data_IF_687365870856
#
_entry.id   IF_687365870856
#
_cell.length_a   1.000
_cell.length_b   1.000
_cell.length_c   1.000
_cell.angle_alpha   90.00
_cell.angle_beta   90.00
_cell.angle_gamma   90.00
#
_symmetry.space_group_name_H-M   'P 1'
#
loop_
_entity.id
_entity.type
_entity.pdbx_description
1 polymer ?
#
# COMPACT_ATOMS: atom_id res chain seq x y z
N UNK A 1 14.73 17.30 -0.26
CA UNK A 1 14.84 17.03 -1.55
C UNK A 1 14.64 15.82 -1.90
N UNK A 2 15.13 14.93 -1.13
CA UNK A 2 14.68 13.34 -1.15
C UNK A 2 13.57 12.82 -0.78
N UNK A 3 12.63 13.51 -0.49
CA UNK A 3 10.87 13.40 -0.10
C UNK A 3 10.16 13.50 -0.98
N UNK A 4 10.27 14.70 -1.73
CA UNK A 4 9.99 15.40 -3.01
C UNK A 4 9.76 13.86 -3.96
N UNK A 5 10.92 14.03 -4.08
CA UNK A 5 11.19 12.17 -5.23
C UNK A 5 10.50 11.67 -5.10
N UNK A 6 10.58 10.55 -4.03
CA UNK A 6 9.63 9.93 -3.52
C UNK A 6 8.28 9.48 -3.49
N UNK A 7 7.50 10.90 -3.48
CA UNK A 7 6.24 11.37 -3.15
C UNK A 7 5.92 11.16 -4.88
N UNK A 8 6.47 11.94 -5.88
CA UNK A 8 6.63 12.25 -7.28
C UNK A 8 6.55 10.72 -8.08
N UNK A 9 7.71 10.14 -7.55
CA UNK A 9 7.23 8.48 -7.82
C UNK A 9 5.97 7.57 -7.72
N UNK A 10 6.04 7.94 -6.27
CA UNK A 10 4.28 7.66 -5.70
C UNK A 10 3.17 8.08 -6.31
N UNK A 11 3.36 8.98 -7.00
CA UNK A 11 2.60 9.66 -7.42
C UNK A 11 1.95 9.35 -8.60
N UNK A 12 3.51 9.38 -9.50
CA UNK A 12 3.42 9.19 -11.00
C UNK A 12 3.07 7.47 -11.47
N UNK A 13 3.56 6.87 -10.33
CA UNK A 13 2.96 5.16 -10.68
C UNK A 13 1.78 4.98 -10.54
N UNK A 14 0.75 5.61 -9.46
CA UNK A 14 -0.92 6.15 -9.84
C UNK A 14 -1.18 6.50 -10.67
N UNK A 15 -0.63 7.48 -11.47
CA UNK A 15 -1.33 7.98 -12.49
C UNK A 15 -1.22 7.04 -13.82
N UNK A 16 -0.01 6.57 -13.54
CA UNK A 16 0.08 4.90 -14.16
C UNK A 16 -0.66 3.91 -14.63
N UNK A 17 -1.46 4.12 -13.57
CA UNK A 17 -2.11 2.87 -13.05
C UNK A 17 -3.48 2.76 -13.30
N UNK A 18 -3.85 4.30 -13.03
CA UNK A 18 -5.08 4.89 -13.89
C UNK A 18 -5.24 5.37 -15.23
N UNK A 19 -4.12 5.68 -15.84
CA UNK A 19 -4.68 5.22 -17.39
C UNK A 19 -4.23 3.59 -18.10
N UNK A 20 -3.97 2.51 -17.28
CA UNK A 20 -3.27 1.15 -17.71
C UNK A 20 -4.74 0.40 -17.00
N UNK A 21 -5.32 0.59 -16.16
CA UNK A 21 -6.29 -0.23 -15.45
C UNK A 21 -7.48 -0.23 -16.22
N UNK A 22 -8.43 1.24 -16.54
CA UNK A 22 -9.86 1.29 -17.45
C UNK A 22 -9.49 0.38 -19.09
N UNK A 23 -8.86 1.02 -19.93
CA UNK A 23 -8.66 0.01 -20.87
C UNK A 23 -8.49 -1.46 -20.81
N UNK A 24 -7.69 -1.85 -20.30
CA UNK A 24 -7.14 -3.31 -19.29
C UNK A 24 -8.69 -3.99 -19.14
N UNK A 25 -9.73 -3.50 -18.31
CA UNK A 25 -10.80 -3.63 -17.58
C UNK A 25 -11.87 -3.73 -18.62
N UNK A 26 -11.96 -2.73 -19.86
CA UNK A 26 -12.83 -2.88 -20.61
C UNK A 26 -12.74 -3.59 -21.85
N UNK A 27 -11.65 -4.47 -21.64
CA UNK A 27 -11.77 -5.60 -22.91
C UNK A 27 -10.73 -6.91 -22.72
N UNK A 28 -10.33 -7.32 -21.70
CA UNK A 28 -10.24 -8.45 -20.96
C UNK A 28 -11.89 -9.15 -20.45
N UNK A 29 -12.22 -10.47 -20.86
CA UNK A 29 -12.95 -11.12 -19.71
C UNK A 29 -13.13 -11.16 -18.54
N UNK A 30 -13.78 -11.03 -17.62
CA UNK A 30 -14.31 -10.47 -16.16
C UNK A 30 -12.96 -11.35 -15.37
N UNK A 31 -12.76 -12.85 -16.22
CA UNK A 31 -11.60 -13.98 -15.18
C UNK A 31 -10.38 -13.26 -15.26
N UNK A 32 -9.88 -12.60 -16.41
CA UNK A 32 -8.74 -11.91 -16.69
C UNK A 32 -8.51 -10.40 -15.85
N UNK A 33 -9.44 -10.02 -15.56
CA UNK A 33 -9.65 -8.70 -14.45
C UNK A 33 -9.47 -9.21 -13.06
N UNK A 34 -10.04 -9.86 -12.97
CA UNK A 34 -9.57 -10.58 -11.73
C UNK A 34 -8.66 -10.90 -11.48
N UNK A 35 -7.48 -11.59 -12.70
CA UNK A 35 -6.35 -12.06 -12.45
C UNK A 35 -5.34 -10.70 -12.40
N UNK A 36 -5.73 -9.49 -13.00
CA UNK A 36 -4.95 -8.06 -13.34
C UNK A 36 -4.85 -7.42 -11.64
N UNK A 37 -5.85 -7.50 -10.75
CA UNK A 37 -5.80 -7.28 -9.28
C UNK A 37 -5.46 -8.55 -8.21
N UNK A 38 -5.36 -9.54 -8.87
CA UNK A 38 -4.87 -10.32 -7.79
C UNK A 38 -3.63 -11.21 -7.87
N UNK A 39 -2.93 -10.98 -9.22
CA UNK A 39 -1.71 -11.37 -9.77
C UNK A 39 -1.78 -12.62 -10.31
N UNK A 40 -2.49 -13.43 -10.62
CA UNK A 40 -2.40 -14.90 -11.10
C UNK A 40 -1.30 -14.64 -12.62
N UNK A 41 -1.13 -15.85 -12.70
CA UNK A 41 -0.23 -15.46 -13.95
C UNK A 41 -1.06 -16.91 -14.75
N UNK A 42 -1.52 -16.07 -16.19
CA UNK A 42 -2.24 -16.36 -16.85
C UNK A 42 -1.48 -15.38 -18.39
N UNK A 43 -0.92 -15.88 -19.21
CA UNK A 43 0.38 -15.40 -20.10
C UNK A 43 0.06 -14.36 -21.11
N UNK A 44 -0.52 -13.36 -20.62
CA UNK A 44 -0.93 -12.04 -21.47
C UNK A 44 -0.27 -11.26 -20.81
N UNK A 45 1.08 -11.06 -21.23
CA UNK A 45 2.66 -10.18 -21.24
C UNK A 45 1.42 -8.52 -20.26
N UNK A 46 1.29 -8.11 -20.85
CA UNK A 46 0.31 -6.79 -20.43
C UNK A 46 -0.26 -6.99 -19.20
N UNK A 47 -1.33 -7.86 -18.85
CA UNK A 47 -1.67 -8.13 -17.59
C UNK A 47 -0.88 -8.70 -16.67
N UNK A 48 0.46 -9.26 -16.66
CA UNK A 48 1.31 -9.27 -15.85
C UNK A 48 1.83 -8.32 -15.62
N UNK A 49 2.48 -7.26 -16.74
CA UNK A 49 2.95 -6.15 -16.08
C UNK A 49 1.92 -5.11 -15.40
N UNK A 50 0.67 -5.18 -15.17
CA UNK A 50 -0.35 -3.65 -14.61
C UNK A 50 -0.46 -4.61 -13.11
N UNK A 51 -0.50 -6.03 -13.17
CA UNK A 51 -0.61 -6.71 -11.90
C UNK A 51 0.69 -6.40 -10.99
N UNK A 52 2.04 -6.62 -11.64
CA UNK A 52 3.08 -6.30 -11.21
C UNK A 52 2.85 -4.98 -10.96
N UNK A 53 2.78 -4.05 -11.70
CA UNK A 53 2.18 -2.64 -10.95
C UNK A 53 1.69 -2.32 -9.60
N UNK A 54 0.65 -2.78 -9.82
CA UNK A 54 -0.62 -3.03 -8.56
C UNK A 54 0.09 -3.53 -7.62
N UNK A 55 0.60 -4.38 -7.37
CA UNK A 55 1.44 -5.06 -6.55
C UNK A 55 2.75 -4.09 -5.81
N UNK A 56 3.03 -3.61 -7.05
CA UNK A 56 4.66 -2.50 -6.82
C UNK A 56 3.95 -1.29 -5.46
N UNK A 57 3.02 -1.00 -6.00
CA UNK A 57 2.23 0.19 -5.46
C UNK A 57 1.52 0.18 -4.21
N UNK A 58 0.65 -0.89 -4.50
CA UNK A 58 0.13 -1.79 -2.57
C UNK A 58 1.68 -1.68 -1.49
N UNK A 59 2.84 -2.66 -2.52
CA UNK A 59 3.60 -2.67 -1.51
C UNK A 59 4.64 -1.24 -0.82
N UNK A 60 4.61 0.18 -1.98
CA UNK A 60 5.10 1.21 -1.43
C UNK A 60 3.68 1.90 -0.53
N UNK A 61 3.00 1.38 -0.74
CA UNK A 61 1.95 2.56 0.44
C UNK A 61 2.65 2.01 1.63
N UNK A 62 2.95 0.81 2.07
CA UNK A 62 3.10 0.52 3.35
C UNK A 62 4.68 0.63 3.57
N UNK A 63 5.52 0.24 2.89
CA UNK A 63 7.01 0.33 3.30
C UNK A 63 7.56 1.77 2.98
N UNK A 64 7.24 2.75 2.69
CA UNK A 64 7.55 4.09 2.43
C UNK A 64 6.75 4.76 3.44
N UNK A 65 5.60 4.91 3.98
CA UNK A 65 5.42 5.07 5.68
C UNK A 65 6.30 4.83 6.52
N UNK A 66 6.79 3.03 6.46
CA UNK A 66 7.10 2.49 7.96
C UNK A 66 8.36 3.17 7.64
N UNK A 67 9.27 3.65 6.79
CA UNK A 67 10.55 3.90 6.70
C UNK A 67 10.98 5.51 7.33
N UNK A 68 9.33 6.22 6.83
CA UNK A 68 9.22 7.75 7.57
C UNK A 68 8.76 7.47 9.04
N UNK A 69 8.14 6.89 9.31
CA UNK A 69 7.83 6.53 11.04
C UNK A 69 9.08 5.82 11.53
N UNK A 70 10.07 4.95 10.97
CA UNK A 70 11.28 4.81 11.35
C UNK A 70 12.31 5.92 11.92
N UNK A 71 12.76 6.51 10.70
CA UNK A 71 13.11 8.27 11.12
C UNK A 71 12.71 9.34 11.77
N UNK A 72 10.96 8.98 12.07
CA UNK A 72 10.81 9.58 13.10
C UNK A 72 10.99 9.42 14.68
N UNK A 73 10.74 8.24 14.62
CA UNK A 73 10.81 7.64 16.19
C UNK A 73 12.69 7.70 16.42
N UNK A 74 13.78 7.73 15.95
CA UNK A 74 14.63 7.73 16.07
C UNK A 74 14.57 9.31 16.69
N UNK A 75 14.01 10.42 16.12
CA UNK A 75 14.04 11.85 16.29
C UNK A 75 13.52 12.29 17.46
N UNK A 76 12.21 11.58 17.96
CA UNK A 76 11.63 11.14 19.32
C UNK A 76 12.36 11.18 19.99
N UNK A 77 12.98 10.13 20.29
CA UNK A 77 14.17 9.33 21.07
C UNK A 77 14.46 10.59 21.65
N UNK A 78 15.48 11.43 20.96
CA UNK A 78 16.58 12.42 21.30
C UNK A 78 15.61 13.48 21.92
N UNK A 79 14.12 13.79 21.64
CA UNK A 79 13.61 15.33 21.99
C UNK A 79 12.48 14.96 23.06
N UNK A 80 11.99 13.67 23.64
CA UNK A 80 11.34 13.33 24.77
C UNK A 80 10.19 14.43 24.05
N UNK A 81 9.45 13.85 22.95
CA UNK A 81 8.25 14.97 22.27
C UNK A 81 6.92 14.31 23.09
N UNK A 82 6.03 14.82 23.04
CA UNK A 82 4.50 15.08 23.85
C UNK A 82 4.15 13.95 22.63
N UNK A 83 2.79 12.71 23.11
CA UNK A 83 2.37 12.30 22.39
C UNK A 83 1.13 12.49 21.45
N UNK A 84 0.57 13.76 21.62
CA UNK A 84 -0.35 14.53 20.75
C UNK A 84 0.72 14.87 19.38
N UNK A 85 1.78 15.18 19.75
CA UNK A 85 2.56 15.99 18.48
C UNK A 85 3.35 14.62 17.81
N UNK A 86 3.19 13.46 18.17
CA UNK A 86 4.20 12.39 17.49
C UNK A 86 2.94 11.92 16.74
N UNK A 87 1.78 11.78 17.16
CA UNK A 87 0.58 11.29 16.45
C UNK A 87 0.19 12.36 15.42
N UNK A 88 0.45 13.78 15.35
CA UNK A 88 0.51 14.23 14.91
C UNK A 88 0.86 14.39 13.33
N UNK A 89 2.40 13.94 14.04
CA UNK A 89 3.63 14.02 13.02
C UNK A 89 3.13 12.97 12.58
N UNK A 90 3.40 11.73 12.90
CA UNK A 90 2.85 10.58 12.27
C UNK A 90 1.57 10.25 11.25
N UNK A 91 0.33 10.68 11.56
CA UNK A 91 -0.56 11.15 10.68
C UNK A 91 0.29 12.70 9.40
N UNK A 92 0.48 13.12 9.74
CA UNK A 92 0.92 14.36 8.50
C UNK A 92 2.16 13.44 7.65
N UNK A 93 2.94 12.03 8.24
CA UNK A 93 4.15 11.82 7.21
C UNK A 93 3.46 10.76 6.47
N UNK A 94 2.14 10.00 7.00
CA UNK A 94 1.50 9.00 6.71
C UNK A 94 0.64 9.11 5.54
N UNK A 95 0.15 9.97 6.27
CA UNK A 95 -1.82 10.29 5.18
C UNK A 95 -2.11 10.64 3.79
N UNK A 96 -1.03 11.20 3.07
CA UNK A 96 -0.76 11.29 1.92
C UNK A 96 -0.43 10.05 1.06
N UNK A 97 -0.23 8.96 1.67
CA UNK A 97 0.18 7.52 0.77
C UNK A 97 -1.37 7.38 1.01
N UNK A 98 -1.68 6.88 2.14
CA UNK A 98 -3.13 6.27 2.50
C UNK A 98 -3.98 6.92 1.53
N UNK A 99 -4.58 8.52 1.58
CA UNK A 99 -5.15 8.98 0.71
C UNK A 99 -4.91 8.59 -0.66
N UNK A 100 -3.76 8.31 -1.51
CA UNK A 100 -3.85 7.86 -2.76
C UNK A 100 -4.02 6.57 -2.94
N UNK A 101 -3.62 5.86 -1.82
CA UNK A 101 -3.74 4.46 -2.01
C UNK A 101 -5.67 4.59 -1.83
N UNK A 102 -6.31 4.67 -1.28
CA UNK A 102 -8.06 4.91 -1.47
C UNK A 102 -8.48 5.29 -2.65
N UNK A 103 -7.72 6.46 -3.06
CA UNK A 103 -8.36 7.25 -4.44
C UNK A 103 -8.12 6.10 -5.44
N UNK A 104 -7.31 4.90 -5.51
CA UNK A 104 -7.01 4.20 -6.71
C UNK A 104 -7.52 2.94 -6.53
N UNK A 105 -7.89 2.73 -5.04
CA UNK A 105 -8.58 1.28 -4.97
C UNK A 105 -9.98 1.68 -5.12
N UNK A 106 -10.59 2.91 -4.36
CA UNK A 106 -11.83 3.08 -5.05
C UNK A 106 -12.40 3.63 -6.77
N UNK A 107 -11.40 3.76 -7.34
CA UNK A 107 -11.33 4.28 -8.63
C UNK A 107 -11.53 2.46 -9.43
N UNK A 108 -10.74 1.80 -8.60
CA UNK A 108 -10.61 0.39 -9.62
C UNK A 108 -12.15 -0.18 -9.28
N UNK A 109 -12.61 -0.12 -7.88
CA UNK A 109 -13.72 -0.54 -7.57
C UNK A 109 -14.98 -0.20 -8.76
N UNK A 110 -14.97 1.27 -9.61
CA UNK A 110 -15.89 1.69 -10.26
C UNK A 110 -15.90 0.94 -11.45
N UNK A 111 -15.03 -0.05 -11.58
CA UNK A 111 -14.90 -1.15 -12.76
C UNK A 111 -14.91 -2.77 -12.58
N UNK A 112 -14.29 -2.54 -11.33
CA UNK A 112 -14.50 -4.43 -10.72
C UNK A 112 -14.81 -4.33 -8.92
N UNK A 113 -16.01 -4.87 -9.19
CA UNK A 113 -16.52 -5.37 -7.83
C UNK A 113 -16.22 -6.20 -7.03
N UNK A 114 -15.31 -6.37 -6.52
CA UNK A 114 -15.05 -7.75 -6.25
C UNK A 114 -14.27 -7.75 -4.30
N UNK A 115 -15.78 -8.34 -3.49
CA UNK A 115 -15.07 -8.70 -2.72
C UNK A 115 -13.34 -8.60 -2.18
N UNK A 116 -12.84 -8.86 -2.55
CA UNK A 116 -11.02 -8.80 -2.46
C UNK A 116 -10.13 -7.58 -2.16
N UNK A 117 -11.20 -6.50 -3.20
CA UNK A 117 -10.60 -5.39 -3.07
C UNK A 117 -11.03 -4.25 -1.88
N UNK A 118 -12.55 -4.80 -1.37
CA UNK A 118 -12.81 -4.53 -0.32
C UNK A 118 -11.87 -4.99 0.92
N UNK A 119 -11.68 -6.18 0.76
CA UNK A 119 -10.70 -7.31 1.72
C UNK A 119 -9.14 -6.52 1.46
N UNK A 120 -9.07 -5.87 0.62
CA UNK A 120 -7.47 -5.12 0.27
C UNK A 120 -7.59 -4.11 1.27
N UNK A 121 -8.56 -3.24 1.09
CA UNK A 121 -8.90 -1.73 1.86
C UNK A 121 -8.91 -1.92 3.55
N UNK A 122 -9.58 -3.37 3.77
CA UNK A 122 -10.15 -3.30 5.26
C UNK A 122 -8.04 -4.04 5.62
N UNK A 123 -7.78 -4.31 4.95
CA UNK A 123 -6.38 -5.06 5.66
C UNK A 123 -5.17 -3.98 5.43
N UNK A 124 -5.63 -3.08 4.68
CA UNK A 124 -4.21 -2.20 4.53
C UNK A 124 -5.32 -1.26 5.45
N UNK A 125 -6.05 -0.84 5.72
CA UNK A 125 -6.93 0.66 6.55
C UNK A 125 -6.32 -0.14 8.12
N UNK A 126 -6.99 -1.45 8.39
CA UNK A 126 -5.99 -1.96 9.63
C UNK A 126 -4.23 -1.87 9.87
N UNK A 127 -3.75 -2.21 8.90
CA UNK A 127 -1.80 -2.05 8.80
C UNK A 127 -1.49 -0.56 9.30
N UNK A 128 -2.57 0.60 8.68
CA UNK A 128 -1.94 1.97 8.96
C UNK A 128 -2.26 2.30 10.15
N UNK A 129 -3.11 1.57 11.05
CA UNK A 129 -4.19 1.95 11.82
C UNK A 129 -2.67 1.82 13.30
N UNK A 130 -2.18 0.13 12.72
CA UNK A 130 -1.08 -0.49 13.21
C UNK A 130 -0.23 0.43 13.54
N UNK A 131 0.27 0.94 12.39
CA UNK A 131 1.62 1.50 12.13
C UNK A 131 1.13 3.20 12.95
N UNK A 132 0.34 4.26 13.11
CA UNK A 132 -0.14 5.29 13.76
C UNK A 132 -0.02 4.49 15.24
N UNK A 133 -0.47 3.59 15.73
CA UNK A 133 -0.82 3.10 17.29
C UNK A 133 0.61 3.13 17.58
N UNK A 134 1.53 2.04 17.26
CA UNK A 134 3.06 2.01 17.32
C UNK A 134 3.64 2.71 17.54
N UNK A 135 3.32 3.52 16.26
CA UNK A 135 4.54 5.07 16.22
C UNK A 135 3.99 5.99 17.56
N UNK A 136 3.20 6.02 18.14
CA UNK A 136 2.58 7.22 19.02
C UNK A 136 2.73 6.30 21.11
N UNK A 137 2.87 4.88 20.58
CA UNK A 137 3.34 3.92 22.10
C UNK A 137 4.72 3.90 21.90
N UNK A 138 5.66 4.55 21.13
CA UNK A 138 7.13 4.34 20.92
C UNK A 138 7.88 2.74 20.60
N UNK A 139 7.09 1.88 20.05
CA UNK A 139 6.97 0.38 20.43
C UNK A 139 8.19 0.33 19.65
N UNK A 140 9.71 -0.60 20.16
CA UNK A 140 10.35 -1.30 19.25
C UNK A 140 10.63 -1.12 17.62
N UNK A 141 11.70 -0.89 17.35
CA UNK A 141 11.56 -1.20 15.63
C UNK A 141 11.51 -2.72 14.92
N UNK A 142 11.97 -3.40 15.90
CA UNK A 142 11.55 -5.29 15.59
C UNK A 142 10.40 -5.86 15.30
N UNK A 143 8.93 -4.63 15.87
CA UNK A 143 7.81 -5.03 15.99
C UNK A 143 7.37 -4.83 14.17
N UNK A 144 7.83 -3.62 14.05
CA UNK A 144 7.05 -3.25 12.89
C UNK A 144 7.71 -4.17 11.67
N UNK A 145 9.13 -4.71 12.10
CA UNK A 145 9.69 -5.64 11.03
C UNK A 145 9.56 -6.89 10.79
N UNK A 146 8.78 -7.04 12.16
CA UNK A 146 7.92 -8.80 12.00
C UNK A 146 6.43 -8.27 11.56
N UNK A 147 6.08 -7.09 11.84
CA UNK A 147 4.86 -6.65 11.26
C UNK A 147 4.08 -6.75 9.85
N UNK A 148 5.67 -6.12 8.88
CA UNK A 148 5.89 -6.36 7.72
C UNK A 148 6.08 -7.65 7.23
N UNK A 149 7.17 -8.41 7.82
CA UNK A 149 7.53 -9.65 7.18
C UNK A 149 6.20 -10.32 7.59
N UNK A 150 5.56 -10.80 8.26
CA UNK A 150 4.27 -11.26 8.63
C UNK A 150 3.44 -10.86 7.12
N UNK A 151 2.83 -9.86 6.82
CA UNK A 151 2.24 -9.06 5.72
C UNK A 151 2.69 -9.55 5.13
N UNK A 152 3.92 -9.28 4.38
CA UNK A 152 4.64 -10.02 3.30
C UNK A 152 4.28 -11.27 3.24
N UNK A 153 4.32 -12.13 4.04
CA UNK A 153 4.46 -13.25 3.91
C UNK A 153 2.48 -13.51 3.62
N UNK A 154 2.26 -13.28 4.36
CA UNK A 154 0.05 -13.53 4.31
C UNK A 154 0.10 -13.11 2.84
N UNK A 155 0.50 -11.97 2.30
CA UNK A 155 0.35 -11.38 1.12
C UNK A 155 0.98 -11.89 0.05
N UNK A 156 1.93 -12.47 0.09
CA UNK A 156 2.83 -13.67 -1.01
C UNK A 156 1.61 -15.60 -1.24
N UNK A 157 1.46 -16.03 0.22
CA UNK A 157 0.47 -16.77 0.33
C UNK A 157 -1.01 -16.35 -0.32
N UNK A 158 -1.40 -15.66 0.17
CA UNK A 158 -2.60 -15.07 -0.74
C UNK A 158 -2.60 -15.12 -2.08
N UNK A 159 -1.31 -14.45 -2.84
CA UNK A 159 -0.92 -14.54 -3.84
C UNK A 159 -0.74 -16.61 -4.81
N UNK A 160 -0.04 -17.13 -3.72
CA UNK A 160 0.57 -18.77 -3.75
C UNK A 160 -0.71 -19.16 -3.61
N UNK A 161 -1.64 -19.58 -2.43
CA UNK A 161 -2.81 -20.39 -1.96
C UNK A 161 -4.01 -20.78 -3.21
N UNK A 162 -3.88 -20.18 -4.60
CA UNK A 162 -4.68 -20.16 -5.39
C UNK A 162 -4.32 -20.57 -6.31
N UNK A 163 -2.92 -21.26 -6.22
CA UNK A 163 -2.42 -22.19 -7.31
C UNK A 163 -3.46 -23.69 -7.16
#
# INVERSE_FOLDING_TARGET
>A
MKRLGIMSVYFVLSLVLVTLVPPLVSVAPVHDVIELIFGYENNHIYLALVSSLIFLFDYLTILIPLLDLVVLHQFIHFRQVSRARILQAAVKYIAPYFILFMLLKLYILKFVDTPQIFLTIGIYGMLWLVLIYSAVKEQKQTIWLVILAVLLTVRILMANVFY
#
